data_IF_283944895596
#
_entry.id   IF_283944895596
#
_cell.length_a   1.000
_cell.length_b   1.000
_cell.length_c   1.000
_cell.angle_alpha   90.00
_cell.angle_beta   90.00
_cell.angle_gamma   90.00
#
_symmetry.space_group_name_H-M   'P 1'
#
loop_
_entity.id
_entity.type
_entity.pdbx_description
1 polymer ?
#
# COMPACT_ATOMS: atom_id res chain seq x y z
N UNK A 1 -12.05 -14.29 -13.28
CA UNK A 1 -11.70 -15.07 -12.33
C UNK A 1 -11.59 -13.83 -11.16
N UNK A 2 -11.87 -13.66 -10.02
CA UNK A 2 -11.33 -12.49 -8.99
C UNK A 2 -10.00 -12.70 -8.49
N UNK A 3 -9.55 -12.01 -8.64
CA UNK A 3 -8.17 -11.79 -8.41
C UNK A 3 -8.00 -10.90 -7.16
N UNK A 4 -7.14 -10.76 -5.88
CA UNK A 4 -7.82 -10.18 -4.82
C UNK A 4 -8.80 -9.93 -3.54
N UNK A 5 -9.44 -11.44 -3.70
CA UNK A 5 -9.98 -11.63 -2.08
C UNK A 5 -9.61 -11.70 -1.32
N UNK A 6 -10.74 -11.97 -0.22
CA UNK A 6 -10.12 -11.62 1.45
C UNK A 6 -9.61 -12.94 1.70
N UNK A 7 -8.53 -12.61 2.33
CA UNK A 7 -7.62 -13.20 3.12
C UNK A 7 -8.39 -14.03 4.40
N UNK A 8 -8.30 -15.46 4.24
CA UNK A 8 -9.11 -16.10 5.41
C UNK A 8 -7.85 -16.89 6.13
N UNK A 9 -8.05 -16.48 7.44
CA UNK A 9 -7.09 -16.87 8.43
C UNK A 9 -7.71 -17.52 9.79
N UNK A 10 -7.10 -18.75 9.93
CA UNK A 10 -7.65 -19.65 11.05
C UNK A 10 -6.28 -19.30 12.26
N UNK A 11 -6.84 -18.84 13.84
CA UNK A 11 -6.37 -18.83 14.76
C UNK A 11 -6.63 -19.94 15.60
N UNK A 12 -5.61 -20.37 16.87
CA UNK A 12 -5.81 -21.24 17.56
C UNK A 12 -6.94 -20.39 18.63
N UNK A 13 -7.57 -21.33 19.22
CA UNK A 13 -8.81 -20.92 20.56
C UNK A 13 -7.95 -20.45 21.06
N UNK A 14 -8.05 -19.42 21.76
CA UNK A 14 -7.95 -18.41 23.22
C UNK A 14 -7.50 -16.78 22.52
N UNK A 15 -6.18 -16.18 23.18
CA UNK A 15 -6.06 -15.15 22.71
C UNK A 15 -4.59 -15.28 21.80
N UNK A 16 -4.69 -14.62 20.78
CA UNK A 16 -4.02 -14.68 19.49
C UNK A 16 -3.43 -13.76 19.14
N UNK A 17 -2.11 -13.61 18.52
CA UNK A 17 -1.82 -12.32 17.51
C UNK A 17 -1.12 -12.31 16.50
N UNK A 18 -2.03 -11.99 15.62
CA UNK A 18 -1.80 -12.06 13.91
C UNK A 18 -1.04 -11.28 13.30
N UNK A 19 0.19 -11.53 12.14
CA UNK A 19 0.19 -9.98 11.66
C UNK A 19 0.35 -11.08 10.05
N UNK A 20 -0.23 -10.21 8.78
CA UNK A 20 -0.72 -10.10 7.47
C UNK A 20 1.04 -10.74 7.44
N UNK A 21 1.29 -11.59 6.43
CA UNK A 21 2.22 -11.76 5.51
C UNK A 21 2.91 -10.57 4.84
N UNK A 22 4.44 -10.74 4.89
CA UNK A 22 4.70 -9.26 4.11
C UNK A 22 4.24 -10.08 2.77
N UNK A 23 4.62 -10.94 1.80
CA UNK A 23 3.62 -11.24 0.63
C UNK A 23 2.41 -11.18 0.33
N UNK A 24 1.78 -10.83 1.76
CA UNK A 24 -0.04 -10.71 1.34
C UNK A 24 -0.21 -9.62 1.51
N UNK A 25 0.69 -8.78 2.23
CA UNK A 25 0.52 -6.81 2.33
C UNK A 25 -0.46 -6.33 1.95
N UNK A 26 -1.39 -5.62 1.83
CA UNK A 26 -2.24 -5.00 1.16
C UNK A 26 -1.29 -3.67 0.62
N UNK A 27 -1.46 -3.43 -0.86
CA UNK A 27 -1.48 -1.95 -1.29
C UNK A 27 -2.34 -1.06 -1.04
N UNK A 28 -2.41 0.18 -1.43
CA UNK A 28 -3.07 1.13 -0.50
C UNK A 28 -4.46 1.11 -0.35
N UNK A 29 -4.46 1.31 0.69
CA UNK A 29 -6.24 1.33 1.32
C UNK A 29 -6.29 2.00 2.75
N UNK A 30 -7.42 2.53 1.95
CA UNK A 30 -8.06 3.54 3.34
C UNK A 30 -8.81 3.04 4.48
N UNK A 31 -10.00 1.72 3.99
CA UNK A 31 -10.93 0.98 4.86
C UNK A 31 -10.35 -0.59 4.65
N UNK A 32 -10.46 -0.93 6.30
CA UNK A 32 -10.12 -2.73 6.29
C UNK A 32 -11.80 -2.95 6.79
N UNK A 33 -12.22 -3.73 6.02
CA UNK A 33 -12.87 -5.06 6.48
C UNK A 33 -12.82 -5.70 7.00
N UNK A 34 -12.58 -6.68 8.17
CA UNK A 34 -12.72 -7.84 8.71
C UNK A 34 -13.93 -8.40 9.21
N UNK A 35 -14.12 -9.44 8.21
CA UNK A 35 -14.91 -10.59 8.74
C UNK A 35 -14.94 -11.73 9.61
N UNK A 36 -15.95 -11.63 10.52
CA UNK A 36 -15.74 -13.01 11.49
C UNK A 36 -16.35 -13.98 11.50
N UNK A 37 -16.48 -15.11 11.58
CA UNK A 37 -17.35 -16.34 11.41
C UNK A 37 -17.68 -17.33 12.56
N UNK A 38 -16.86 -16.61 14.03
CA UNK A 38 -17.02 -16.83 15.27
C UNK A 38 -17.18 -15.71 16.14
N UNK A 39 -18.03 -16.04 17.66
CA UNK A 39 -17.66 -14.91 18.49
C UNK A 39 -16.45 -14.40 18.76
N UNK A 40 -15.37 -13.27 18.31
CA UNK A 40 -14.46 -12.54 18.54
C UNK A 40 -14.25 -11.40 19.48
N UNK A 41 -13.59 -11.02 20.25
CA UNK A 41 -13.19 -10.00 20.85
C UNK A 41 -11.43 -9.19 19.98
N UNK A 42 -12.07 -7.98 19.15
CA UNK A 42 -10.25 -7.65 17.98
C UNK A 42 -10.09 -6.33 18.58
N UNK A 43 -8.82 -6.36 19.06
CA UNK A 43 -7.93 -5.38 19.88
C UNK A 43 -7.19 -5.04 19.73
N UNK A 44 -6.34 -4.23 19.66
CA UNK A 44 -5.14 -3.61 19.18
C UNK A 44 -4.60 -3.55 17.63
N UNK A 45 -5.52 -3.16 16.61
CA UNK A 45 -5.02 -3.09 15.50
C UNK A 45 -4.28 -1.81 15.09
N UNK A 46 -3.02 -2.71 14.40
CA UNK A 46 -2.24 -1.61 14.45
C UNK A 46 -2.01 -1.70 12.36
N UNK A 47 -1.62 -1.24 11.77
CA UNK A 47 -0.92 -0.95 10.19
C UNK A 47 0.16 0.11 10.48
N UNK A 48 1.04 -1.07 9.35
CA UNK A 48 2.60 -0.12 8.79
C UNK A 48 2.44 0.43 7.76
N UNK A 49 2.88 1.58 8.00
CA UNK A 49 3.09 2.00 6.72
C UNK A 49 4.37 1.51 5.64
N UNK A 50 4.17 0.76 4.59
CA UNK A 50 5.02 0.37 3.51
C UNK A 50 5.84 1.09 2.39
N UNK A 51 5.20 2.23 1.97
CA UNK A 51 5.58 3.07 0.85
C UNK A 51 6.53 4.12 1.70
N UNK A 52 7.29 4.12 0.35
CA UNK A 52 8.58 5.35 1.19
C UNK A 52 9.50 4.87 1.55
N UNK A 53 10.28 3.47 1.35
CA UNK A 53 11.34 2.92 2.93
C UNK A 53 12.52 3.79 2.95
N UNK A 54 12.84 4.38 2.25
CA UNK A 54 14.24 5.37 2.22
C UNK A 54 14.15 6.67 2.76
N UNK A 55 12.88 7.58 3.78
CA UNK A 55 12.53 8.58 3.98
C UNK A 55 12.01 8.28 5.64
N UNK A 56 12.99 8.66 6.60
CA UNK A 56 12.79 8.84 8.09
C UNK A 56 11.87 9.34 8.49
N UNK A 57 11.04 10.36 8.05
CA UNK A 57 10.29 11.04 8.75
C UNK A 57 9.57 11.28 7.68
N UNK A 58 8.07 10.99 7.36
CA UNK A 58 7.46 10.91 6.11
C UNK A 58 6.56 12.27 5.76
N UNK A 59 6.69 12.42 7.36
CA UNK A 59 5.89 14.44 7.29
C UNK A 59 6.56 15.53 6.93
N UNK A 60 8.26 14.75 7.27
CA UNK A 60 9.59 15.75 6.49
C UNK A 60 9.68 16.59 5.17
N UNK A 61 8.24 17.07 4.45
CA UNK A 61 8.51 17.30 2.87
C UNK A 61 9.18 18.27 2.59
N UNK A 62 10.62 18.36 2.45
CA UNK A 62 12.10 19.31 1.98
C UNK A 62 11.05 20.11 1.25
N UNK A 63 10.17 20.29 0.43
CA UNK A 63 9.23 21.66 -0.27
C UNK A 63 7.54 21.66 0.05
N UNK A 64 6.86 22.75 0.17
CA UNK A 64 5.47 23.03 0.19
C UNK A 64 5.17 24.00 -0.11
N UNK A 65 4.01 24.04 -0.55
CA UNK A 65 3.26 25.28 -1.18
C UNK A 65 1.75 25.31 -0.39
N UNK A 66 1.74 27.03 -0.10
CA UNK A 66 0.41 27.50 0.36
C UNK A 66 -0.42 28.76 -0.32
N UNK A 67 -1.54 28.31 -0.37
CA UNK A 67 -2.23 29.70 -1.03
C UNK A 67 -3.18 29.69 -0.20
N UNK A 68 -2.89 31.30 0.43
CA UNK A 68 -4.36 31.84 1.65
C UNK A 68 -5.27 31.76 1.22
N UNK A 69 -5.60 32.27 -0.24
CA UNK A 69 -6.86 32.77 -0.46
C UNK A 69 -7.79 31.41 -1.43
N UNK A 70 -6.69 30.13 -1.39
CA UNK A 70 -7.27 29.28 -2.14
C UNK A 70 -7.05 27.69 -1.19
N UNK A 71 -7.87 27.04 -0.03
CA UNK A 71 -8.12 26.33 0.50
C UNK A 71 -8.05 25.12 -0.59
N UNK A 72 -8.96 24.95 -1.97
CA UNK A 72 -8.69 24.34 -2.78
C UNK A 72 -7.22 23.35 -3.66
N UNK A 73 -6.76 24.79 -4.15
CA UNK A 73 -5.41 24.61 -4.60
C UNK A 73 -4.39 23.88 -3.68
N UNK A 74 -4.36 24.24 -1.96
CA UNK A 74 -3.60 24.26 -0.82
C UNK A 74 -3.55 22.75 -0.83
N UNK A 75 -4.88 22.25 -0.85
CA UNK A 75 -5.81 21.03 -0.19
C UNK A 75 -5.18 19.84 -1.77
N UNK A 76 -5.60 20.29 -3.22
CA UNK A 76 -4.86 19.57 -4.29
C UNK A 76 -3.71 18.92 -4.36
N UNK A 77 -2.80 20.14 -3.89
CA UNK A 77 -1.08 20.47 -4.16
C UNK A 77 -0.31 18.81 -2.81
N UNK A 78 -1.35 19.03 -1.42
CA UNK A 78 -0.83 18.26 -0.73
C UNK A 78 -1.22 16.79 -0.62
N UNK A 79 -2.53 16.66 -1.38
CA UNK A 79 -3.24 15.68 -2.13
C UNK A 79 -2.27 14.60 -2.65
N UNK A 80 -1.50 15.78 -3.83
CA UNK A 80 -0.80 15.03 -4.95
C UNK A 80 0.54 14.73 -4.32
N UNK A 81 1.04 15.50 -3.38
CA UNK A 81 2.20 14.96 -3.18
C UNK A 81 2.58 14.13 -2.22
N UNK A 82 1.06 13.50 -1.60
CA UNK A 82 1.07 12.32 -0.61
C UNK A 82 0.58 11.50 -1.38
N UNK A 83 0.13 11.28 -2.91
CA UNK A 83 0.01 10.64 -3.93
C UNK A 83 1.21 9.69 -4.51
N UNK A 84 1.75 11.01 -4.53
CA UNK A 84 3.32 10.33 -5.04
C UNK A 84 4.30 9.73 -3.83
N UNK A 85 4.42 10.46 -2.73
CA UNK A 85 4.94 9.38 -1.76
C UNK A 85 4.40 7.95 -1.56
N UNK A 86 3.10 8.41 -1.32
CA UNK A 86 2.63 6.69 -1.44
C UNK A 86 2.66 5.43 -2.67
N UNK A 87 3.12 6.19 -3.89
CA UNK A 87 3.83 4.99 -5.09
C UNK A 87 5.35 5.35 -4.60
N UNK A 88 6.22 5.63 -3.80
CA UNK A 88 7.55 5.41 -4.25
C UNK A 88 7.18 3.82 -3.25
N UNK A 89 7.68 3.17 -4.10
CA UNK A 89 7.33 1.59 -3.21
C UNK A 89 8.91 0.82 -3.65
N UNK A 90 8.96 -0.08 -1.92
CA UNK A 90 10.51 -1.23 -1.72
C UNK A 90 10.27 -2.20 -3.17
N UNK A 91 10.92 -2.53 -3.81
CA UNK A 91 11.71 -3.14 -5.04
C UNK A 91 10.90 -4.64 -4.62
N UNK A 92 10.75 -5.31 -3.70
CA UNK A 92 10.11 -6.56 -3.68
C UNK A 92 8.75 -6.46 -3.14
N UNK A 93 7.73 -5.88 -3.53
CA UNK A 93 6.68 -5.49 -3.00
C UNK A 93 5.76 -5.85 -4.34
N UNK A 94 6.34 -5.88 -5.58
CA UNK A 94 5.56 -5.94 -6.36
C UNK A 94 4.65 -7.67 -6.92
N UNK A 95 3.95 -7.23 -8.06
CA UNK A 95 3.16 -8.41 -8.69
C UNK A 95 3.14 -9.03 -9.41
N UNK A 96 3.54 -10.33 -9.88
CA UNK A 96 3.71 -10.81 -10.75
C UNK A 96 2.72 -10.81 -11.98
N UNK A 97 3.17 -9.90 -13.06
CA UNK A 97 2.22 -9.64 -14.17
C UNK A 97 2.41 -10.68 -15.49
N UNK A 98 1.84 -11.45 -16.13
CA UNK A 98 0.18 -11.63 -16.13
C UNK A 98 0.14 -11.95 -15.00
N UNK A 99 -0.96 -11.78 -14.36
CA UNK A 99 -1.42 -12.88 -13.08
C UNK A 99 -1.44 -14.04 -12.92
N UNK A 100 -1.03 -15.07 -12.86
CA UNK A 100 -0.73 -16.66 -13.15
C UNK A 100 -1.26 -17.45 -11.95
N UNK A 101 -1.58 -16.98 -10.91
CA UNK A 101 -2.13 -17.99 -9.95
C UNK A 101 -3.45 -17.43 -9.29
N UNK A 102 -4.29 -17.61 -9.10
CA UNK A 102 -5.53 -17.49 -8.35
C UNK A 102 -5.02 -16.68 -6.75
N UNK A 103 -5.56 -15.82 -5.90
CA UNK A 103 -5.33 -15.11 -5.15
C UNK A 103 -4.44 -13.97 -5.43
N UNK A 104 -3.31 -13.39 -4.25
CA UNK A 104 -2.30 -12.21 -4.78
C UNK A 104 -1.17 -12.67 -3.33
N UNK A 105 -0.03 -12.17 -4.66
CA UNK A 105 0.89 -11.85 -3.98
C UNK A 105 1.86 -11.06 -4.00
N UNK A 106 2.63 -9.76 -2.99
CA UNK A 106 3.20 -9.25 -3.51
C UNK A 106 4.61 -8.91 -3.15
N UNK A 107 4.94 -10.01 -4.05
CA UNK A 107 6.59 -10.55 -3.82
C UNK A 107 7.72 -10.97 -4.81
N UNK A 108 6.70 -10.04 -5.98
CA UNK A 108 7.48 -9.82 -7.29
C UNK A 108 8.53 -8.62 -6.84
N UNK A 109 9.78 -8.61 -7.66
CA UNK A 109 10.50 -7.79 -8.04
C UNK A 109 9.96 -7.01 -8.85
N UNK A 110 9.90 -5.46 -8.53
CA UNK A 110 9.64 -4.36 -9.43
C UNK A 110 10.46 -3.10 -10.10
N UNK A 111 12.21 -4.15 -10.03
CA UNK A 111 12.95 -3.73 -10.67
C UNK A 111 14.46 -4.31 -10.24
N UNK A 112 15.62 -3.51 -10.72
CA UNK A 112 16.73 -3.79 -10.63
C UNK A 112 17.37 -3.25 -9.23
N UNK A 113 16.71 -2.04 -8.75
CA UNK A 113 16.94 -1.09 -7.91
C UNK A 113 15.73 -0.55 -7.51
N UNK A 114 16.31 -0.06 -5.67
CA UNK A 114 15.09 0.44 -5.08
C UNK A 114 14.91 2.00 -4.13
N UNK A 115 14.49 3.13 -4.41
CA UNK A 115 12.81 2.66 -4.12
C UNK A 115 12.25 3.09 -5.93
N UNK A 116 11.04 2.50 -5.88
CA UNK A 116 10.80 1.99 -7.24
C UNK A 116 9.44 3.49 -7.28
N UNK A 117 9.04 3.48 -8.77
CA UNK A 117 7.47 4.67 -9.06
C UNK A 117 6.69 3.67 -9.95
N UNK A 118 5.76 2.69 -8.93
CA UNK A 118 4.45 2.35 -10.03
C UNK A 118 3.80 3.34 -10.11
N UNK A 119 2.61 3.00 -10.66
CA UNK A 119 1.64 3.36 -11.42
C UNK A 119 0.70 3.46 -10.79
N UNK A 120 0.28 2.97 -9.29
CA UNK A 120 -0.78 2.87 -7.97
C UNK A 120 -0.13 2.06 -7.39
N UNK A 121 -0.55 3.17 -5.96
CA UNK A 121 0.07 2.33 -4.51
C UNK A 121 -1.12 1.01 -4.58
N UNK A 122 -2.07 0.97 -5.04
CA UNK A 122 -3.05 -0.05 -4.75
C UNK A 122 -2.50 -1.90 -5.15
N UNK A 123 -3.09 -1.89 -6.86
CA UNK A 123 -3.60 -2.86 -6.98
C UNK A 123 -2.25 -3.67 -8.12
N UNK A 124 -1.84 -2.98 -8.95
CA UNK A 124 -0.69 -3.67 -9.78
C UNK A 124 0.52 -3.25 -9.53
N UNK A 125 0.94 -1.72 -9.03
CA UNK A 125 1.95 -1.55 -8.48
C UNK A 125 3.18 -2.09 -8.88
N UNK A 126 3.44 -1.05 -10.94
CA UNK A 126 3.97 -1.86 -11.49
C UNK A 126 4.93 -0.52 -12.20
N UNK A 127 5.84 -0.41 -13.27
CA UNK A 127 6.23 0.42 -13.27
C UNK A 127 5.69 0.83 -14.97
N UNK A 128 4.86 1.80 -15.02
CA UNK A 128 4.46 1.97 -16.26
C UNK A 128 4.98 3.54 -17.12
N UNK A 129 5.53 3.40 -17.89
CA UNK A 129 6.39 4.16 -18.51
C UNK A 129 5.83 5.50 -19.05
N UNK A 130 4.40 5.35 -19.57
CA UNK A 130 3.37 6.51 -19.73
C UNK A 130 3.75 7.64 -18.28
N UNK A 131 3.54 7.27 -17.14
CA UNK A 131 3.62 7.81 -15.67
C UNK A 131 4.93 8.64 -15.54
N UNK A 132 5.66 7.75 -16.38
CA UNK A 132 6.87 8.43 -15.89
C UNK A 132 7.43 9.38 -16.99
N UNK A 133 6.86 9.84 -17.77
CA UNK A 133 6.97 10.40 -18.91
C UNK A 133 6.25 11.89 -18.58
N UNK A 134 5.15 12.00 -17.38
CA UNK A 134 4.66 13.50 -16.72
C UNK A 134 5.15 14.17 -15.84
#
# INVERSE_FOLDING_TARGET
MDYDKALNVTLPGGSSFYTVPKERFRGGFRFLTIYVFENVTISNVTCSIGFDPMTEDLREYSRYFYSPDDDLLTRAWYAGAYTVQSNIAPQDTGRFLPQVKLDWAYNASLGVAAPILPDGAKRDRVVWPGDLGI
#
